data_IF_932553629351
#
_entry.id   IF_932553629351
#
_cell.length_a   1.000
_cell.length_b   1.000
_cell.length_c   1.000
_cell.angle_alpha   90.00
_cell.angle_beta   90.00
_cell.angle_gamma   90.00
#
_symmetry.space_group_name_H-M   'P 1'
#
loop_
_entity.id
_entity.type
_entity.pdbx_description
1 polymer ?
#
# COMPACT_ATOMS: atom_id res chain seq x y z
N UNK A 1 -1.64 24.71 -35.65
CA UNK A 1 -2.36 23.96 -34.32
C UNK A 1 -2.03 24.59 -33.60
N UNK A 2 -3.05 25.45 -32.65
CA UNK A 2 -3.14 26.21 -31.24
C UNK A 2 -2.66 25.00 -30.04
N UNK A 3 -1.48 25.04 -29.20
CA UNK A 3 -0.64 24.23 -28.55
C UNK A 3 -2.40 24.25 -27.26
N UNK A 4 -2.52 23.40 -26.98
CA UNK A 4 -3.07 22.72 -25.91
C UNK A 4 -2.31 22.51 -24.73
N UNK A 5 -2.07 23.28 -23.84
CA UNK A 5 -1.31 22.53 -22.33
C UNK A 5 -2.25 21.45 -21.58
N UNK A 6 -3.35 21.88 -21.47
CA UNK A 6 -3.90 20.57 -20.87
C UNK A 6 -4.31 19.31 -21.29
N UNK A 7 -4.34 19.12 -22.62
CA UNK A 7 -4.05 17.90 -23.39
C UNK A 7 -2.83 16.89 -23.27
N UNK A 8 -1.52 18.13 -23.85
CA UNK A 8 -0.35 17.63 -23.68
C UNK A 8 0.13 17.16 -22.20
N UNK A 9 -0.56 17.78 -21.38
CA UNK A 9 -0.08 17.16 -19.63
C UNK A 9 -0.77 15.79 -19.61
N UNK A 10 -1.87 15.93 -19.64
CA UNK A 10 -2.85 14.83 -19.56
C UNK A 10 -2.22 13.42 -20.21
N UNK A 11 -1.95 13.90 -21.73
CA UNK A 11 -1.69 12.59 -22.27
C UNK A 11 -0.34 11.83 -22.15
N UNK A 12 0.87 13.23 -21.68
CA UNK A 12 1.91 12.88 -21.11
C UNK A 12 1.99 11.69 -19.49
N UNK A 13 0.40 11.79 -18.99
CA UNK A 13 0.16 11.17 -17.48
C UNK A 13 -0.17 10.09 -17.98
N UNK A 14 -1.41 9.82 -18.80
CA UNK A 14 -1.33 8.81 -19.62
C UNK A 14 -0.51 7.57 -19.57
N UNK A 15 0.36 7.91 -20.40
CA UNK A 15 1.60 6.81 -20.94
C UNK A 15 2.48 6.65 -19.40
N UNK A 16 2.65 7.09 -19.07
CA UNK A 16 3.44 6.56 -17.62
C UNK A 16 1.98 5.81 -16.38
N UNK A 17 0.72 6.43 -16.15
CA UNK A 17 -0.35 5.96 -15.66
C UNK A 17 -1.03 4.63 -16.31
N UNK A 18 -0.68 4.16 -17.28
CA UNK A 18 -1.39 3.29 -17.80
C UNK A 18 -0.29 1.87 -17.92
N UNK A 19 0.81 2.39 -17.92
CA UNK A 19 1.88 1.19 -17.64
C UNK A 19 1.68 1.00 -15.76
N UNK A 20 1.04 1.56 -15.06
CA UNK A 20 0.67 1.50 -13.49
C UNK A 20 -0.64 0.78 -13.61
N UNK A 21 -1.59 0.51 -14.49
CA UNK A 21 -2.28 -0.01 -14.66
C UNK A 21 -3.50 0.79 -14.65
N UNK A 22 -3.33 1.79 -14.18
CA UNK A 22 -4.35 2.98 -14.45
C UNK A 22 -5.51 2.71 -16.09
N UNK A 23 -6.77 3.22 -15.71
CA UNK A 23 -7.84 2.86 -16.76
C UNK A 23 -8.12 4.55 -17.52
N UNK A 24 -8.01 4.52 -19.09
CA UNK A 24 -7.63 5.53 -20.04
C UNK A 24 -8.35 6.82 -19.18
N UNK A 25 -8.04 8.34 -19.16
CA UNK A 25 -8.63 9.08 -18.67
C UNK A 25 -10.15 9.61 -18.61
N UNK A 26 -10.81 9.41 -17.47
CA UNK A 26 -12.47 9.89 -18.22
C UNK A 26 -12.85 11.32 -17.67
N UNK A 27 -13.29 12.22 -18.38
CA UNK A 27 -14.22 13.63 -18.16
C UNK A 27 -14.60 13.51 -16.28
N UNK A 28 -13.89 14.47 -15.21
CA UNK A 28 -14.53 14.69 -14.12
C UNK A 28 -14.79 15.92 -14.24
N UNK A 29 -16.76 15.86 -13.64
CA UNK A 29 -16.58 17.40 -13.03
C UNK A 29 -16.64 17.81 -11.94
N UNK A 30 -15.97 19.02 -11.90
CA UNK A 30 -15.01 20.19 -11.45
C UNK A 30 -15.42 21.63 -11.38
N UNK A 31 -16.05 21.88 -9.60
CA UNK A 31 -16.77 23.53 -10.59
C UNK A 31 -15.52 24.67 -10.34
N UNK A 32 -14.06 24.04 -10.66
CA UNK A 32 -12.70 24.94 -10.38
C UNK A 32 -12.70 25.51 -11.56
N UNK A 33 -12.72 24.04 -12.97
CA UNK A 33 -12.86 23.97 -14.16
C UNK A 33 -12.30 22.81 -15.06
N UNK A 34 -11.70 22.26 -15.91
CA UNK A 34 -11.82 21.14 -16.73
C UNK A 34 -10.67 20.37 -16.05
N UNK A 35 -11.30 19.37 -15.80
CA UNK A 35 -10.85 18.06 -15.01
C UNK A 35 -10.80 16.97 -15.74
N UNK A 36 -9.91 15.83 -15.55
CA UNK A 36 -9.99 14.42 -15.95
C UNK A 36 -9.01 13.93 -14.63
N UNK A 37 -9.54 12.62 -14.39
CA UNK A 37 -9.66 11.50 -13.65
C UNK A 37 -9.15 10.02 -14.78
N UNK A 38 -8.10 9.71 -13.52
CA UNK A 38 -7.10 8.28 -14.05
C UNK A 38 -7.28 7.06 -13.03
N UNK A 39 -7.95 6.21 -12.95
CA UNK A 39 -8.42 5.30 -12.16
C UNK A 39 -8.09 4.07 -12.00
N UNK A 40 -7.72 3.55 -10.63
CA UNK A 40 -7.69 1.61 -10.55
C UNK A 40 -9.20 1.70 -9.74
N UNK A 41 -8.81 0.28 -9.16
CA UNK A 41 -10.14 -0.19 -8.52
C UNK A 41 -10.31 0.45 -6.84
N UNK A 42 -8.88 0.74 -6.58
CA UNK A 42 -8.49 1.60 -5.09
C UNK A 42 -8.43 2.83 -5.43
N UNK A 43 -7.77 3.74 -5.95
CA UNK A 43 -7.12 4.89 -5.97
C UNK A 43 -7.39 5.57 -7.75
N UNK A 44 -7.59 6.81 -7.27
CA UNK A 44 -7.43 7.80 -8.89
C UNK A 44 -6.56 8.69 -8.49
N UNK A 45 -6.29 9.35 -9.53
CA UNK A 45 -5.44 10.62 -9.98
C UNK A 45 -6.25 11.77 -10.49
N UNK A 46 -6.37 12.62 -10.47
CA UNK A 46 -6.98 13.89 -11.25
C UNK A 46 -5.76 14.77 -11.74
N UNK A 47 -5.66 15.08 -12.38
CA UNK A 47 -5.23 16.64 -13.62
C UNK A 47 -6.49 17.43 -13.56
N UNK A 48 -6.09 18.60 -12.70
CA UNK A 48 -7.25 19.73 -12.67
C UNK A 48 -6.83 20.95 -13.55
N UNK A 49 -7.15 21.82 -14.23
CA UNK A 49 -6.68 22.82 -14.68
C UNK A 49 -8.16 24.16 -13.86
N UNK A 50 -7.58 24.57 -12.71
CA UNK A 50 -8.45 25.36 -12.18
C UNK A 50 -8.39 26.72 -13.22
N UNK A 51 -9.16 27.08 -13.78
CA UNK A 51 -9.61 28.21 -14.93
C UNK A 51 -9.38 30.06 -13.76
N UNK A 52 -10.06 29.60 -12.92
CA UNK A 52 -10.60 31.26 -11.99
C UNK A 52 -8.81 31.56 -11.58
N UNK A 53 -8.07 30.75 -11.26
CA UNK A 53 -6.95 30.60 -10.46
C UNK A 53 -6.25 30.83 -11.52
N UNK A 54 -5.67 30.25 -12.85
CA UNK A 54 -4.91 30.11 -13.91
C UNK A 54 -3.86 28.92 -13.37
N UNK A 55 -4.19 27.88 -13.21
CA UNK A 55 -3.00 26.82 -12.64
C UNK A 55 -3.45 25.25 -12.88
N UNK A 56 -2.48 24.39 -12.79
CA UNK A 56 -2.60 23.30 -12.59
C UNK A 56 -2.55 22.45 -11.62
N UNK A 57 -3.42 21.47 -11.22
CA UNK A 57 -3.24 20.80 -10.18
C UNK A 57 -3.06 19.34 -10.53
N UNK A 58 -2.39 18.42 -9.67
CA UNK A 58 -2.17 16.88 -9.43
C UNK A 58 -2.94 16.57 -8.51
N UNK A 59 -4.00 16.29 -8.44
CA UNK A 59 -4.88 15.73 -7.20
C UNK A 59 -4.75 13.84 -7.04
N UNK A 60 -4.84 13.57 -5.81
CA UNK A 60 -5.51 12.34 -5.42
C UNK A 60 -6.78 11.79 -4.88
N UNK A 61 -7.13 10.63 -4.78
CA UNK A 61 -8.18 9.94 -4.00
C UNK A 61 -8.03 8.81 -4.04
N UNK A 62 -8.64 8.09 -2.43
CA UNK A 62 -9.25 6.78 -2.62
C UNK A 62 -10.54 6.43 -2.94
N UNK A 63 -10.52 5.53 -3.62
CA UNK A 63 -11.92 5.09 -4.12
C UNK A 63 -12.78 3.97 -2.76
N UNK A 64 -14.06 4.55 -3.03
CA UNK A 64 -14.90 3.68 -2.44
C UNK A 64 -15.39 2.83 -2.70
N UNK A 65 -16.08 1.27 -2.32
CA UNK A 65 -16.40 -0.07 -2.90
C UNK A 65 -17.24 0.44 -3.87
N UNK A 66 -17.86 1.09 -4.38
CA UNK A 66 -18.53 1.40 -5.13
C UNK A 66 -18.12 2.14 -6.39
N UNK A 67 -16.61 2.34 -6.46
CA UNK A 67 -15.36 3.61 -7.09
C UNK A 67 -15.50 4.59 -7.15
N UNK A 68 -16.08 4.75 -6.47
CA UNK A 68 -16.35 6.99 -6.20
C UNK A 68 -15.51 7.60 -5.06
N UNK A 69 -14.81 8.48 -6.00
CA UNK A 69 -13.66 9.43 -5.40
C UNK A 69 -14.28 10.12 -4.07
N UNK A 70 -13.72 9.70 -2.75
CA UNK A 70 -13.86 10.33 -1.29
C UNK A 70 -13.79 11.60 -1.28
N UNK A 71 -12.31 12.18 -0.93
CA UNK A 71 -11.73 13.99 -1.22
C UNK A 71 -10.91 13.64 -1.81
N UNK A 72 -10.61 14.67 -2.50
CA UNK A 72 -9.46 14.92 -3.24
C UNK A 72 -8.52 16.09 -2.70
N UNK A 73 -7.32 14.98 -2.45
CA UNK A 73 -5.59 15.66 -2.14
C UNK A 73 -4.75 16.43 -2.68
N UNK A 74 -4.58 17.54 -3.09
CA UNK A 74 -3.28 17.99 -3.62
C UNK A 74 -2.28 17.29 -3.38
N UNK A 75 -1.46 16.93 -4.51
CA UNK A 75 -0.03 16.46 -4.68
C UNK A 75 1.21 17.48 -5.32
N UNK A 76 0.43 18.24 -6.09
CA UNK A 76 1.47 19.34 -6.95
C UNK A 76 0.59 20.05 -7.53
N UNK A 77 0.93 21.38 -7.60
CA UNK A 77 0.75 22.66 -7.84
C UNK A 77 1.30 23.73 -8.79
N UNK A 78 0.77 24.27 -9.83
CA UNK A 78 1.32 24.54 -10.73
C UNK A 78 0.92 26.17 -11.49
N UNK A 79 1.43 27.47 -10.95
CA UNK A 79 0.52 28.62 -12.05
C UNK A 79 0.73 28.22 -13.61
N UNK A 80 -0.29 28.50 -13.99
CA UNK A 80 0.00 28.61 -16.16
C UNK A 80 -0.79 29.99 -16.40
N UNK A 81 -0.91 29.92 -16.92
CA UNK A 81 -1.39 31.37 -17.78
C UNK A 81 -1.81 30.79 -19.27
N UNK A 82 -2.50 30.58 -20.10
CA UNK A 82 -3.12 29.84 -21.24
C UNK A 82 -2.82 30.82 -22.43
N UNK A 83 -3.02 32.28 -22.09
CA UNK A 83 -2.65 33.31 -23.06
C UNK A 83 -0.91 33.72 -23.28
N UNK A 84 -0.02 33.47 -22.26
CA UNK A 84 1.45 33.67 -22.41
C UNK A 84 2.47 31.86 -22.05
N UNK A 85 1.72 31.11 -21.38
CA UNK A 85 2.14 29.88 -21.37
C UNK A 85 2.91 29.18 -22.62
N UNK A 86 3.94 28.25 -22.91
CA UNK A 86 4.88 28.01 -23.29
C UNK A 86 4.64 26.28 -23.16
N UNK A 87 5.06 25.22 -24.78
CA UNK A 87 4.85 23.95 -24.34
C UNK A 87 6.34 23.78 -23.00
N UNK A 88 7.06 24.96 -22.99
CA UNK A 88 8.36 24.45 -22.07
C UNK A 88 7.89 24.48 -20.82
N UNK A 89 6.89 25.38 -20.49
CA UNK A 89 6.20 25.60 -19.27
C UNK A 89 5.41 24.01 -18.75
N UNK A 90 4.61 23.70 -20.11
CA UNK A 90 3.63 22.55 -19.83
C UNK A 90 4.61 21.02 -19.57
N UNK A 91 5.56 21.24 -20.24
CA UNK A 91 6.60 20.20 -20.20
C UNK A 91 7.03 19.93 -18.19
N UNK A 92 7.42 20.90 -18.13
CA UNK A 92 8.10 21.72 -16.94
C UNK A 92 7.07 20.77 -16.03
N UNK A 93 5.65 21.32 -16.18
CA UNK A 93 4.75 20.82 -14.88
C UNK A 93 4.11 19.16 -15.38
N UNK A 94 4.52 18.96 -15.94
CA UNK A 94 4.51 17.50 -16.66
C UNK A 94 5.59 16.44 -16.15
N UNK A 95 6.47 17.13 -15.97
CA UNK A 95 7.79 16.19 -15.56
C UNK A 95 7.69 16.08 -13.51
N UNK A 96 7.29 17.39 -13.29
CA UNK A 96 6.99 17.55 -12.10
C UNK A 96 5.47 16.51 -11.47
N UNK A 97 5.02 16.29 -12.37
CA UNK A 97 3.67 15.58 -12.18
C UNK A 97 4.18 13.97 -12.32
N UNK A 98 5.09 13.84 -13.63
CA UNK A 98 5.58 12.07 -13.40
C UNK A 98 6.51 12.25 -12.46
N UNK A 99 7.26 13.25 -11.81
CA UNK A 99 7.81 12.58 -10.65
C UNK A 99 7.19 11.86 -9.90
N UNK A 100 6.50 12.14 -9.51
CA UNK A 100 5.13 12.27 -8.12
C UNK A 100 4.70 10.98 -8.68
N UNK A 101 4.25 10.35 -9.71
CA UNK A 101 3.33 9.13 -10.03
C UNK A 101 4.38 8.00 -10.80
N UNK A 102 5.42 8.75 -10.77
CA UNK A 102 6.21 7.22 -11.22
C UNK A 102 6.73 6.20 -10.00
N UNK A 103 6.18 6.59 -8.94
CA UNK A 103 6.77 6.06 -7.07
C UNK A 103 7.53 4.66 -7.79
N UNK A 104 8.64 4.26 -8.08
CA UNK A 104 9.48 3.23 -8.15
C UNK A 104 9.13 1.65 -8.41
N UNK A 105 7.80 1.57 -7.25
CA UNK A 105 7.26 0.48 -6.53
C UNK A 105 6.06 0.43 -7.09
N UNK A 106 5.44 0.84 -7.46
CA UNK A 106 3.67 1.03 -8.30
C UNK A 106 4.07 -0.42 -9.65
N UNK A 107 4.51 0.42 -10.69
CA UNK A 107 5.20 -0.77 -11.66
C UNK A 107 4.84 -2.15 -11.78
N UNK A 108 5.88 -2.51 -11.21
CA UNK A 108 6.84 -3.86 -10.93
C UNK A 108 5.69 -5.06 -9.70
N UNK A 109 5.01 -4.01 -8.84
CA UNK A 109 4.02 -4.63 -7.86
C UNK A 109 2.62 -5.00 -8.82
N UNK A 110 2.20 -3.94 -9.75
CA UNK A 110 1.13 -4.55 -10.66
C UNK A 110 1.39 -5.50 -11.58
N UNK A 111 2.41 -5.83 -11.89
CA UNK A 111 2.77 -6.93 -12.66
C UNK A 111 2.39 -8.17 -11.70
N UNK A 112 3.17 -8.11 -10.64
CA UNK A 112 2.92 -9.39 -9.60
C UNK A 112 1.44 -9.30 -9.30
N UNK A 113 0.61 -8.36 -9.00
CA UNK A 113 -1.01 -8.60 -8.64
C UNK A 113 -1.52 -9.50 -9.55
N UNK A 114 -1.20 -8.76 -11.06
CA UNK A 114 -1.74 -9.47 -12.27
C UNK A 114 -1.67 -11.61 -12.05
N UNK A 115 -0.68 -11.51 -11.87
CA UNK A 115 0.04 -12.82 -11.58
C UNK A 115 -0.36 -13.53 -10.23
N UNK A 116 -1.21 -13.05 -9.11
CA UNK A 116 -1.48 -13.77 -8.10
C UNK A 116 -2.96 -13.65 -8.08
N UNK A 117 -3.53 -12.50 -8.81
CA UNK A 117 -5.01 -12.97 -8.88
C UNK A 117 -5.37 -14.17 -9.14
N UNK A 118 -4.72 -15.00 -10.50
CA UNK A 118 -4.90 -16.33 -10.42
C UNK A 118 -4.94 -17.28 -9.91
N UNK A 119 -4.16 -17.40 -8.66
CA UNK A 119 -3.65 -18.71 -7.66
C UNK A 119 -4.55 -18.62 -6.84
N UNK A 120 -5.28 -17.63 -5.80
CA UNK A 120 -6.11 -18.21 -4.75
C UNK A 120 -7.38 -17.36 -4.61
N UNK A 121 -8.17 -18.25 -4.40
CA UNK A 121 -9.55 -17.53 -4.19
C UNK A 121 -10.00 -17.77 -3.14
N UNK A 122 -9.59 -18.18 -1.65
CA UNK A 122 -9.65 -19.03 -0.03
C UNK A 122 -9.89 -17.28 0.48
N UNK A 123 -10.97 -17.13 0.87
CA UNK A 123 -11.66 -16.10 1.96
C UNK A 123 -10.68 -15.82 3.64
N UNK A 124 -9.20 -16.00 3.06
CA UNK A 124 -8.44 -15.67 4.44
C UNK A 124 -8.49 -13.85 4.59
N UNK A 125 -8.36 -13.78 5.88
CA UNK A 125 -8.14 -12.48 6.35
C UNK A 125 -7.14 -11.69 6.07
N UNK A 126 -6.51 -10.54 5.30
CA UNK A 126 -5.23 -10.08 4.56
C UNK A 126 -4.74 -9.29 5.25
N UNK A 127 -3.83 -8.85 5.71
CA UNK A 127 -2.85 -7.72 5.86
C UNK A 127 -3.89 -6.36 5.93
N UNK A 128 -4.49 -6.03 4.91
CA UNK A 128 -5.28 -4.58 4.53
C UNK A 128 -6.65 -4.67 5.96
N UNK A 129 -6.90 -5.55 5.89
CA UNK A 129 -8.11 -5.60 7.01
C UNK A 129 -7.66 -5.69 8.14
N UNK A 130 -6.88 -6.60 8.58
CA UNK A 130 -6.29 -6.21 10.20
C UNK A 130 -6.15 -4.85 10.15
N UNK A 131 -4.86 -3.77 9.21
CA UNK A 131 -4.61 -2.46 9.06
C UNK A 131 -6.39 -1.52 9.33
N UNK A 132 -7.00 -1.59 9.11
CA UNK A 132 -8.32 -1.35 9.01
C UNK A 132 -8.69 -1.48 10.30
N UNK A 133 -8.16 -2.94 10.77
CA UNK A 133 -8.93 -2.96 12.33
C UNK A 133 -8.58 -2.11 13.30
N UNK A 134 -7.19 -2.44 13.34
CA UNK A 134 -6.52 -1.04 13.83
C UNK A 134 -6.96 0.05 13.98
N UNK A 135 -7.49 0.74 12.66
CA UNK A 135 -7.64 2.07 13.16
C UNK A 135 -8.95 2.48 14.42
N UNK A 136 -9.48 1.02 14.92
CA UNK A 136 -10.35 1.47 16.22
C UNK A 136 -9.53 1.78 17.29
N UNK A 137 -8.39 1.39 17.24
CA UNK A 137 -7.31 1.59 18.55
C UNK A 137 -6.54 3.20 18.03
N UNK A 138 -6.20 3.29 17.13
CA UNK A 138 -5.09 4.46 16.48
C UNK A 138 -6.25 5.05 14.46
N UNK A 139 -6.70 6.18 15.31
CA UNK A 139 -7.30 6.35 14.42
C UNK A 139 -6.94 7.11 13.13
N UNK A 140 -5.61 7.69 13.55
CA UNK A 140 -4.86 8.42 12.67
C UNK A 140 -4.25 7.34 11.74
N UNK A 141 -4.30 6.15 11.52
CA UNK A 141 -4.42 5.09 10.81
C UNK A 141 -4.84 4.95 9.37
N UNK A 142 -5.96 5.41 9.76
CA UNK A 142 -7.05 5.95 8.48
C UNK A 142 -6.38 6.47 7.14
N UNK A 143 -5.63 8.04 7.31
CA UNK A 143 -5.31 8.67 6.50
C UNK A 143 -4.13 8.37 6.24
N UNK A 144 -3.40 8.22 7.47
CA UNK A 144 -1.79 6.94 6.86
C UNK A 144 -2.20 5.79 5.79
N UNK A 145 -2.94 5.17 6.05
CA UNK A 145 -3.22 3.91 5.36
C UNK A 145 -3.20 4.81 3.51
N UNK A 146 -4.50 5.36 3.92
CA UNK A 146 -4.76 5.96 2.49
C UNK A 146 -3.26 6.94 1.48
N UNK A 147 -2.50 7.62 2.57
CA UNK A 147 -1.18 8.06 2.04
C UNK A 147 -0.45 7.18 1.44
N UNK A 148 -0.41 5.69 1.94
CA UNK A 148 0.06 4.88 1.53
C UNK A 148 -0.25 4.23 0.48
N UNK A 149 -1.33 3.95 0.21
CA UNK A 149 -1.84 3.65 -1.16
C UNK A 149 -1.62 4.70 -2.28
N UNK A 150 -2.13 5.81 -2.14
CA UNK A 150 -1.82 6.97 -3.16
C UNK A 150 -0.12 6.85 -3.81
N UNK A 151 0.43 7.16 -2.54
CA UNK A 151 1.92 7.21 -2.92
C UNK A 151 2.37 5.55 -4.00
N UNK A 152 2.08 4.16 -3.23
CA UNK A 152 2.24 3.17 -3.64
C UNK A 152 1.39 2.30 -4.57
N UNK A 153 0.60 2.75 -4.23
CA UNK A 153 -0.72 1.93 -5.18
C UNK A 153 -1.26 1.23 -4.32
N UNK A 154 -0.53 0.18 -3.20
CA UNK A 154 -1.63 -0.21 -2.27
C UNK A 154 -0.41 0.40 -0.98
N UNK A 155 -1.28 -1.05 0.06
CA UNK A 155 -0.50 -0.48 1.39
C UNK A 155 0.90 -1.65 1.56
N UNK A 156 1.97 -1.38 1.96
CA UNK A 156 2.76 -2.49 1.81
C UNK A 156 3.16 -2.60 3.67
N UNK A 157 2.59 -3.40 4.08
CA UNK A 157 2.26 -4.59 5.53
C UNK A 157 2.86 -4.29 6.23
N UNK A 158 4.19 -5.13 5.55
CA UNK A 158 5.18 -5.03 6.55
C UNK A 158 5.92 -3.86 6.92
N UNK A 159 6.27 -2.95 5.70
CA UNK A 159 7.00 -1.54 5.81
C UNK A 159 5.69 -0.55 6.58
N UNK A 160 4.76 -0.94 6.76
CA UNK A 160 3.68 0.30 7.19
C UNK A 160 3.89 0.14 8.29
N UNK A 161 3.10 -1.47 8.96
CA UNK A 161 3.28 -1.73 10.63
C UNK A 161 4.75 -1.55 11.16
N UNK A 162 6.38 -1.77 10.65
CA UNK A 162 7.03 -1.65 11.09
C UNK A 162 7.13 -0.11 11.18
N UNK A 163 6.75 0.85 10.50
CA UNK A 163 7.18 2.30 10.68
C UNK A 163 5.98 3.38 11.06
N UNK A 164 4.63 2.71 11.20
CA UNK A 164 3.66 3.60 11.43
C UNK A 164 3.02 2.73 12.90
N UNK A 165 2.69 1.37 12.66
CA UNK A 165 1.98 0.71 14.00
C UNK A 165 2.44 0.34 15.42
N UNK A 166 3.74 -0.03 15.01
CA UNK A 166 4.97 -0.34 16.38
C UNK A 166 5.05 0.78 17.03
N UNK A 167 5.54 2.15 17.05
CA UNK A 167 5.01 3.27 17.89
C UNK A 167 4.13 3.44 18.31
N UNK A 168 2.75 3.38 17.79
CA UNK A 168 1.53 3.66 18.03
C UNK A 168 1.55 2.67 19.54
N UNK A 169 1.57 1.25 18.90
CA UNK A 169 1.58 0.34 20.32
C UNK A 169 2.32 0.50 21.37
N UNK A 170 3.92 1.00 21.24
CA UNK A 170 4.51 0.90 21.71
C UNK A 170 4.19 1.97 22.66
N UNK A 171 3.89 3.48 22.39
CA UNK A 171 3.15 4.66 22.80
C UNK A 171 2.06 4.16 23.64
N UNK A 172 1.54 3.58 23.30
CA UNK A 172 -0.14 2.75 24.31
C UNK A 172 0.25 1.91 25.16
N UNK A 173 1.15 1.39 25.15
CA UNK A 173 2.19 0.08 26.30
C UNK A 173 2.64 0.67 27.38
N UNK A 174 3.03 2.19 26.53
CA UNK A 174 3.94 2.94 27.63
C UNK A 174 3.08 4.01 28.32
N UNK A 175 1.74 4.11 27.90
CA UNK A 175 0.93 5.26 28.85
C UNK A 175 0.14 4.58 30.00
N UNK A 176 0.50 3.18 30.33
CA UNK A 176 -0.48 2.45 31.36
C UNK A 176 -1.55 2.22 30.80
N UNK A 177 -2.44 2.00 30.24
CA UNK A 177 -3.50 1.37 29.47
C UNK A 177 -4.03 0.60 30.04
N UNK A 178 -5.78 1.02 30.58
CA UNK A 178 -6.42 0.53 31.21
C UNK A 178 -6.47 -1.38 30.55
N UNK A 179 -6.63 -2.24 31.64
CA UNK A 179 -5.95 -3.87 31.13
C UNK A 179 -7.25 -4.03 30.11
N UNK A 180 -8.70 -3.46 30.01
CA UNK A 180 -9.64 -4.07 28.97
C UNK A 180 -8.83 -3.69 27.72
N UNK A 181 -7.95 -2.80 27.38
CA UNK A 181 -7.51 -1.51 26.16
C UNK A 181 -6.65 -3.09 25.68
N UNK A 182 -6.01 -3.33 26.91
CA UNK A 182 -4.99 -4.76 26.43
C UNK A 182 -5.47 -5.84 25.77
N UNK A 183 -6.90 -6.62 26.92
CA UNK A 183 -7.54 -7.16 26.15
C UNK A 183 -8.08 -7.58 24.90
N UNK A 184 -8.99 -6.23 24.87
CA UNK A 184 -9.24 -6.01 23.44
C UNK A 184 -8.00 -6.10 22.27
N UNK A 185 -6.79 -5.49 22.44
CA UNK A 185 -5.58 -5.16 21.64
C UNK A 185 -5.31 -7.01 21.14
N UNK A 186 -5.28 -7.67 22.59
CA UNK A 186 -4.58 -8.93 22.55
C UNK A 186 -5.75 -10.01 21.74
N UNK A 187 -7.02 -9.57 22.04
CA UNK A 187 -8.23 -10.97 21.02
C UNK A 187 -8.01 -10.47 19.61
N UNK A 188 -7.48 -8.97 19.67
CA UNK A 188 -7.46 -8.67 17.93
C UNK A 188 -6.17 -9.35 17.43
N UNK A 189 -5.44 -9.22 17.75
CA UNK A 189 -4.03 -9.98 17.22
C UNK A 189 -4.18 -11.39 17.47
N UNK A 190 -4.88 -12.08 18.54
CA UNK A 190 -4.82 -13.24 17.92
C UNK A 190 -5.84 -13.49 17.18
N UNK A 191 -6.81 -13.46 17.19
CA UNK A 191 -8.35 -13.12 16.16
C UNK A 191 -7.32 -13.23 14.51
N UNK A 192 -6.69 -12.22 14.27
CA UNK A 192 -6.23 -12.33 12.78
C UNK A 192 -4.77 -13.01 12.83
N UNK A 193 -4.11 -13.76 13.86
CA UNK A 193 -3.44 -14.58 13.44
C UNK A 193 -4.04 -15.86 13.07
N UNK A 194 -4.80 -16.27 13.69
CA UNK A 194 -5.89 -17.71 13.90
C UNK A 194 -6.45 -17.71 12.65
N UNK A 195 -7.09 -16.67 12.09
CA UNK A 195 -7.76 -16.29 10.73
C UNK A 195 -7.23 -16.18 9.25
N UNK A 196 -6.25 -15.14 9.69
CA UNK A 196 -5.16 -14.44 8.63
C UNK A 196 -4.30 -15.56 8.09
N UNK A 197 -3.94 -15.36 6.44
CA UNK A 197 -3.15 -16.40 5.44
C UNK A 197 -1.53 -16.12 6.05
N UNK A 198 -1.20 -16.89 5.53
CA UNK A 198 0.15 -16.72 5.78
C UNK A 198 0.99 -15.10 6.20
N UNK A 199 1.06 -14.38 5.04
CA UNK A 199 1.34 -13.08 4.93
C UNK A 199 1.10 -12.28 6.34
N UNK A 200 -0.56 -12.15 6.60
CA UNK A 200 -0.73 -11.97 8.05
C UNK A 200 -0.18 -12.23 9.07
N UNK A 201 -0.32 -13.44 9.25
CA UNK A 201 0.35 -14.38 10.61
C UNK A 201 1.64 -13.38 10.85
N UNK A 202 2.45 -13.37 9.55
CA UNK A 202 4.19 -13.31 9.45
C UNK A 202 3.89 -11.65 9.90
N UNK A 203 3.12 -11.30 9.31
CA UNK A 203 2.81 -9.30 9.50
C UNK A 203 2.74 -9.48 11.33
N UNK A 204 1.85 -9.83 12.07
CA UNK A 204 1.28 -9.61 13.03
C UNK A 204 2.56 -10.11 14.29
N UNK A 205 3.32 -11.49 14.26
CA UNK A 205 4.18 -11.99 14.53
C UNK A 205 5.01 -11.13 14.21
N UNK A 206 6.14 -11.18 13.21
CA UNK A 206 7.44 -10.61 13.05
C UNK A 206 7.55 -8.96 12.19
N UNK A 207 6.16 -8.51 11.99
CA UNK A 207 6.50 -7.39 11.80
C UNK A 207 6.08 -6.35 12.91
N UNK A 208 4.92 -6.64 13.34
CA UNK A 208 4.55 -5.96 15.04
C UNK A 208 5.11 -6.72 15.69
N UNK A 209 4.89 -7.78 16.38
CA UNK A 209 5.42 -8.05 17.94
C UNK A 209 6.60 -8.51 17.99
N UNK A 210 7.44 -8.92 17.20
CA UNK A 210 8.75 -8.89 17.19
C UNK A 210 9.56 -7.52 17.31
N UNK A 211 8.79 -6.92 16.49
CA UNK A 211 9.90 -5.61 17.16
C UNK A 211 9.27 -4.83 17.75
N UNK A 212 8.05 -4.84 18.92
CA UNK A 212 7.89 -4.41 20.34
C UNK A 212 9.48 -4.54 20.82
N UNK A 213 10.24 -3.56 21.81
CA UNK A 213 10.98 -4.14 22.78
C UNK A 213 10.29 -4.69 24.11
N UNK A 214 11.31 -5.61 24.94
CA UNK A 214 10.90 -6.01 25.82
C UNK A 214 10.21 -5.92 26.74
N UNK A 215 10.33 -4.80 27.25
CA UNK A 215 9.13 -4.25 28.47
C UNK A 215 7.78 -3.77 27.64
N UNK A 216 7.67 -3.79 26.71
CA UNK A 216 6.52 -3.37 25.73
C UNK A 216 5.73 -5.23 25.48
N UNK A 217 6.39 -5.51 24.86
CA UNK A 217 6.33 -7.07 24.87
C UNK A 217 5.78 -7.91 26.18
N UNK A 218 6.82 -8.03 27.45
CA UNK A 218 6.07 -8.80 28.24
C UNK A 218 4.68 -7.74 29.07
N UNK A 219 4.22 -6.91 28.89
CA UNK A 219 3.41 -6.12 29.02
C UNK A 219 2.11 -6.45 28.20
N UNK A 220 2.10 -6.84 27.00
CA UNK A 220 1.12 -7.26 25.70
C UNK A 220 1.04 -8.53 25.95
N UNK A 221 1.87 -9.48 26.13
CA UNK A 221 1.82 -11.31 26.18
C UNK A 221 0.82 -11.96 27.10
N UNK A 222 0.41 -11.23 28.16
CA UNK A 222 -0.39 -11.89 29.12
C UNK A 222 -1.64 -11.81 28.51
N UNK A 223 -2.25 -11.09 27.58
CA UNK A 223 -3.71 -10.52 26.83
C UNK A 223 -3.59 -11.43 25.53
N UNK A 224 -2.16 -12.07 24.87
CA UNK A 224 -2.56 -12.80 24.14
C UNK A 224 -3.03 -14.10 23.90
N UNK A 225 -3.56 -14.89 22.95
CA UNK A 225 -4.17 -16.35 23.23
C UNK A 225 -2.79 -17.28 23.00
N UNK A 226 -3.00 -18.15 23.40
CA UNK A 226 -1.86 -19.00 23.71
C UNK A 226 -1.33 -19.56 22.57
N UNK A 227 -1.93 -19.87 21.64
CA UNK A 227 -1.68 -20.29 20.10
C UNK A 227 -0.36 -18.75 19.58
N UNK A 228 -1.04 -17.92 19.75
CA UNK A 228 0.11 -16.68 19.54
C UNK A 228 1.06 -16.57 19.89
N UNK A 229 0.73 -16.72 21.43
CA UNK A 229 2.02 -16.47 22.64
C UNK A 229 3.18 -17.65 22.36
N UNK A 230 3.11 -19.11 21.60
CA UNK A 230 3.61 -19.74 21.20
C UNK A 230 3.88 -19.73 20.04
N UNK A 231 3.52 -19.27 19.49
CA UNK A 231 4.03 -18.63 17.96
C UNK A 231 5.76 -17.44 17.87
N UNK A 232 5.40 -16.36 19.10
CA UNK A 232 5.89 -15.19 19.11
C UNK A 232 7.01 -15.94 19.61
N UNK A 233 7.05 -16.73 21.05
CA UNK A 233 8.22 -17.13 21.51
C UNK A 233 8.93 -17.93 20.77
N UNK A 234 8.60 -18.48 19.73
CA UNK A 234 9.39 -19.23 18.55
C UNK A 234 9.98 -17.98 17.95
N UNK A 235 9.13 -17.49 16.79
CA UNK A 235 9.74 -16.06 16.52
C UNK A 235 10.86 -14.91 16.67
N UNK A 236 10.46 -14.73 17.96
CA UNK A 236 11.49 -13.62 18.85
C UNK A 236 12.55 -14.04 18.99
N UNK A 237 13.02 -15.70 18.99
CA UNK A 237 14.31 -16.02 19.16
C UNK A 237 15.20 -15.97 17.50
N UNK A 238 14.06 -15.55 16.38
CA UNK A 238 14.92 -15.75 15.27
C UNK A 238 15.29 -14.08 15.21
N UNK A 239 14.96 -12.81 16.23
CA UNK A 239 14.97 -11.46 15.78
C UNK A 239 16.62 -11.11 15.78
N UNK A 240 17.04 -10.58 14.67
CA UNK A 240 18.73 -10.49 14.31
C UNK A 240 19.07 -11.56 13.72
N UNK A 241 18.67 -12.76 13.73
CA UNK A 241 19.25 -14.08 13.16
C UNK A 241 19.21 -13.81 11.18
N UNK A 242 20.32 -14.24 10.95
CA UNK A 242 20.57 -14.44 9.80
C UNK A 242 20.23 -16.10 9.04
N UNK A 243 18.78 -16.17 9.01
CA UNK A 243 18.43 -18.10 8.68
C UNK A 243 18.95 -17.74 7.36
N UNK A 244 19.72 -18.76 6.54
CA UNK A 244 19.59 -18.81 4.93
C UNK A 244 18.95 -20.11 5.26
N UNK A 245 17.94 -19.71 3.78
CA UNK A 245 17.19 -21.15 3.31
C UNK A 245 17.74 -22.08 3.09
N UNK A 246 17.19 -23.04 3.33
CA UNK A 246 18.01 -24.66 3.13
C UNK A 246 17.25 -24.85 1.71
N UNK A 247 18.35 -25.00 0.83
CA UNK A 247 18.44 -25.39 -0.10
C UNK A 247 17.50 -26.90 -0.32
N UNK A 248 16.68 -27.14 -1.09
CA UNK A 248 15.60 -28.01 -1.44
C UNK A 248 16.73 -28.64 -2.35
N UNK A 249 16.99 -30.02 -2.06
CA UNK A 249 17.61 -30.80 -3.09
C UNK A 249 16.67 -31.28 -4.01
N UNK A 250 17.64 -30.75 -5.13
CA UNK A 250 17.25 -31.47 -6.58
C UNK A 250 16.60 -33.06 -6.32
N UNK A 251 15.45 -33.82 -6.65
CA UNK A 251 15.53 -35.00 -6.66
C UNK A 251 16.13 -35.29 -8.00
N UNK A 252 16.74 -36.30 -7.72
CA UNK A 252 17.68 -37.18 -8.87
C UNK A 252 16.36 -37.75 -9.79
N UNK A 253 17.34 -37.18 -11.29
CA UNK A 253 16.31 -37.84 -12.11
C UNK A 253 16.61 -38.91 -12.44
N UNK A 254 16.27 -39.75 -12.20
CA UNK A 254 15.90 -41.56 -12.71
C UNK A 254 15.96 -41.49 -14.87
N UNK A 255 17.29 -41.64 -15.13
CA UNK A 255 17.80 -41.67 -16.51
C UNK A 255 17.53 -43.36 -16.41
N UNK A 256 16.61 -43.73 -17.54
CA UNK A 256 16.68 -45.14 -17.61
C UNK A 256 17.92 -45.41 -18.37
N UNK A 257 18.78 -46.12 -18.36
CA UNK A 257 19.86 -46.20 -18.89
C UNK A 257 18.91 -47.44 -20.35
N UNK A 258 19.25 -47.01 -21.63
CA UNK A 258 18.56 -48.16 -22.53
C UNK A 258 20.03 -49.11 -22.76
N UNK A 259 19.98 -50.17 -22.10
CA UNK A 259 21.25 -51.22 -22.41
C UNK A 259 21.00 -51.25 -24.20
N UNK A 260 22.32 -50.96 -24.90
CA UNK A 260 22.77 -51.25 -25.74
C UNK A 260 23.25 -52.52 -25.97
N UNK A 261 22.49 -53.33 -26.45
CA UNK A 261 22.77 -54.77 -26.62
C UNK A 261 23.03 -54.88 -28.40
N UNK A 262 24.17 -55.01 -28.79
CA UNK A 262 24.72 -55.17 -29.99
C UNK A 262 23.86 -56.50 -30.72
#
# INVERSE_FOLDING_TARGET
>A
MEFDAFTWIQDGLWEELEKQGFRAPQPLEDQAGKAVSFSTDEVAYSLLYDEKHQRFQLRSTTLTEEGQPTEWRGLSLWLFDPAEGTKGDADSILNDFLEVVRGPKRVAMVQQKKTRRTKDNERSVDPLFFLNRLVNFFPELKEEINEEKIVYGQVRAVTFVRSQVVPKVSRLLKSSPKTATLEKLGSLLGDMYKDGDLDLRSVVTIALLNQLDDQDFETLKPHLGEELQKAVRFTRKLKGKKVKPEKKKKEKKVVARLDDKH
#
